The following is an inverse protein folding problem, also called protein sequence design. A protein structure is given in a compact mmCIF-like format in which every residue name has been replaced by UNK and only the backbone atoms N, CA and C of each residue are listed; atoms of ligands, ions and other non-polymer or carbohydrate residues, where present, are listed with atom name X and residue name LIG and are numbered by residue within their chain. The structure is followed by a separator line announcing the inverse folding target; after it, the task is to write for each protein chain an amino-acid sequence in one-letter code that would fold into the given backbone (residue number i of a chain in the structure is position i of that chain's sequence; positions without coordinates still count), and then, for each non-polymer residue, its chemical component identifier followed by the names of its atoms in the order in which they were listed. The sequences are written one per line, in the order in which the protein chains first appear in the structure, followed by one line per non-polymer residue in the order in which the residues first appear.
data_IF_256191864042
#
_entry.id   IF_256191864042
#
_cell.length_a   1.000
_cell.length_b   1.000
_cell.length_c   1.000
_cell.angle_alpha   90.00
_cell.angle_beta   90.00
_cell.angle_gamma   90.00
#
_symmetry.space_group_name_H-M   'P 1'
#
loop_
_entity.id
_entity.type
_entity.pdbx_description
1 polymer ?
#
# COMPACT_ATOMS: atom_id res chain seq x y z
N UNK A 1 -11.04 -17.25 13.49
CA UNK A 1 -11.67 -16.50 12.27
C UNK A 1 -12.09 -17.54 11.36
N UNK A 2 -13.51 -17.43 11.22
CA UNK A 2 -14.16 -18.08 10.42
C UNK A 2 -13.92 -17.31 8.84
N UNK A 3 -13.75 -18.06 7.97
CA UNK A 3 -13.58 -17.61 6.50
C UNK A 3 -14.07 -16.29 5.80
N UNK A 4 -15.55 -16.07 6.64
CA UNK A 4 -15.98 -15.33 5.93
C UNK A 4 -15.42 -13.50 6.57
N UNK A 5 -14.74 -13.87 7.69
CA UNK A 5 -14.49 -12.57 8.74
C UNK A 5 -12.36 -12.33 7.69
N UNK A 6 -12.45 -13.57 7.27
CA UNK A 6 -10.88 -13.45 6.51
C UNK A 6 -11.04 -12.92 5.02
N UNK A 7 -12.15 -13.06 4.53
CA UNK A 7 -12.47 -12.64 2.87
C UNK A 7 -13.18 -11.34 3.29
N UNK A 8 -13.76 -10.78 4.23
CA UNK A 8 -13.45 -9.35 4.62
C UNK A 8 -12.76 -8.70 4.98
N UNK A 9 -11.81 -9.08 5.63
CA UNK A 9 -10.62 -8.12 5.49
C UNK A 9 -9.77 -8.52 4.78
N UNK A 10 -9.54 -9.21 3.81
CA UNK A 10 -9.17 -9.22 2.39
C UNK A 10 -9.33 -8.26 1.65
N UNK A 11 -10.91 -8.42 1.51
CA UNK A 11 -11.23 -7.34 0.60
C UNK A 11 -11.30 -5.42 1.28
N UNK A 12 -11.85 -5.87 2.44
CA UNK A 12 -11.75 -4.31 3.05
C UNK A 12 -10.41 -3.52 3.01
N UNK A 13 -9.08 -4.43 2.84
CA UNK A 13 -7.97 -3.56 3.14
C UNK A 13 -7.66 -3.09 2.05
N UNK A 14 -7.93 -3.64 0.78
CA UNK A 14 -7.94 -3.24 -0.78
C UNK A 14 -9.03 -1.86 -0.86
N UNK A 15 -10.01 -2.29 -0.60
CA UNK A 15 -10.90 -0.81 -0.82
C UNK A 15 -9.96 0.15 0.26
N UNK A 16 -9.96 0.04 1.18
CA UNK A 16 -9.22 1.08 2.05
C UNK A 16 -7.63 1.70 1.48
N UNK A 17 -7.06 0.98 0.96
CA UNK A 17 -6.13 1.36 0.56
C UNK A 17 -6.64 2.50 -1.13
N UNK A 18 -7.31 1.40 -1.84
CA UNK A 18 -8.02 2.48 -3.09
C UNK A 18 -8.82 3.67 -2.73
N UNK A 19 -8.97 3.77 -1.58
CA UNK A 19 -9.89 4.97 -1.47
C UNK A 19 -8.98 5.95 -0.59
N UNK A 20 -7.65 5.49 0.38
CA UNK A 20 -7.13 6.66 0.11
C UNK A 20 -6.00 7.22 -0.48
N UNK A 21 -5.73 6.46 -1.35
CA UNK A 21 -5.16 6.88 -2.69
C UNK A 21 -5.85 7.94 -3.35
N UNK A 22 -7.32 7.72 -3.43
CA UNK A 22 -7.91 8.77 -4.46
C UNK A 22 -8.08 9.73 -3.48
N UNK A 23 -8.34 10.02 -2.03
CA UNK A 23 -8.57 10.76 -1.28
C UNK A 23 -7.61 11.67 -0.86
N UNK A 24 -5.92 10.84 -0.51
CA UNK A 24 -4.67 11.76 -0.69
C UNK A 24 -4.45 12.40 -2.26
N UNK A 25 -5.06 11.65 -3.19
CA UNK A 25 -4.34 12.42 -4.79
C UNK A 25 -5.34 13.35 -4.69
N UNK A 26 -6.51 13.73 -3.75
CA UNK A 26 -7.55 14.61 -4.33
C UNK A 26 -7.59 16.28 -3.03
N UNK A 27 -6.51 15.37 -2.24
CA UNK A 27 -6.25 16.32 -0.91
C UNK A 27 -4.94 17.02 -1.34
N UNK A 28 -4.16 16.59 -2.16
CA UNK A 28 -2.82 17.32 -2.50
C UNK A 28 -3.02 18.19 -3.58
N UNK A 29 -2.37 19.66 -3.72
CA UNK A 29 -2.89 20.19 -4.46
C UNK A 29 -1.58 20.07 -5.50
N UNK A 30 -2.23 20.26 -7.12
CA UNK A 30 -1.31 20.30 -8.06
C UNK A 30 -0.85 18.78 -8.29
N UNK A 31 -1.43 17.88 -7.38
CA UNK A 31 -1.39 16.62 -7.67
C UNK A 31 -1.93 15.47 -9.01
N UNK A 32 -1.28 15.27 -9.88
CA UNK A 32 -2.12 14.64 -11.17
C UNK A 32 -1.55 13.18 -11.26
N UNK A 33 -2.42 12.21 -11.15
CA UNK A 33 -2.01 10.50 -11.57
C UNK A 33 -1.57 10.48 -12.95
N UNK A 34 -1.54 11.36 -13.58
CA UNK A 34 -0.97 10.81 -15.38
C UNK A 34 0.16 11.48 -15.36
N UNK A 35 0.94 12.60 -14.63
CA UNK A 35 1.70 12.43 -14.57
C UNK A 35 3.01 12.29 -13.01
N UNK A 36 2.21 11.83 -12.18
CA UNK A 36 2.87 11.75 -10.89
C UNK A 36 2.59 10.11 -10.57
N UNK A 37 3.95 9.95 -9.85
CA UNK A 37 3.56 8.54 -9.11
C UNK A 37 2.40 8.37 -7.66
N UNK A 38 2.21 7.20 -7.32
CA UNK A 38 1.61 7.21 -6.09
C UNK A 38 2.97 7.44 -4.52
N UNK A 39 3.77 7.00 -5.08
CA UNK A 39 4.92 7.09 -3.96
C UNK A 39 5.08 8.48 -3.37
N UNK A 40 4.66 10.04 -4.35
CA UNK A 40 5.04 11.06 -4.13
C UNK A 40 4.07 11.31 -2.73
N UNK A 41 2.80 11.13 -3.18
CA UNK A 41 1.88 10.83 -2.19
C UNK A 41 2.34 10.24 -0.70
N UNK A 42 3.27 9.39 -0.59
CA UNK A 42 4.07 9.18 0.75
C UNK A 42 5.05 9.88 0.92
N UNK A 43 5.63 10.76 0.67
CA UNK A 43 6.23 11.85 0.68
C UNK A 43 6.10 12.71 2.43
N UNK A 44 7.21 13.00 2.99
CA UNK A 44 6.91 14.00 4.07
C UNK A 44 6.05 15.34 3.57
N UNK A 45 6.96 15.48 2.66
CA UNK A 45 6.62 16.94 1.83
C UNK A 45 5.02 17.12 1.15
N UNK A 46 4.45 15.66 1.20
CA UNK A 46 2.86 15.85 1.36
C UNK A 46 1.98 16.76 2.02
N UNK A 47 1.08 17.35 1.97
CA UNK A 47 0.33 18.16 2.22
C UNK A 47 -0.93 16.93 3.59
N UNK A 48 -0.75 15.76 3.36
CA UNK A 48 -1.80 15.07 3.73
C UNK A 48 -1.03 13.76 3.44
N UNK A 49 -0.21 12.95 3.90
CA UNK A 49 0.64 11.61 3.46
C UNK A 49 0.07 10.80 4.57
N UNK A 50 -0.21 11.07 5.47
CA UNK A 50 -1.13 9.99 6.53
C UNK A 50 -2.21 9.23 5.86
N UNK A 51 -2.75 9.97 5.41
CA UNK A 51 -3.77 9.44 4.29
C UNK A 51 -3.52 7.90 3.47
N UNK A 52 -2.64 7.81 2.70
CA UNK A 52 -1.39 6.76 2.28
C UNK A 52 -1.17 5.81 3.29
N UNK A 53 -0.40 6.38 4.35
CA UNK A 53 -0.18 5.80 5.19
C UNK A 53 -0.62 4.64 5.76
N UNK A 54 -2.33 4.96 6.40
CA UNK A 54 -2.87 4.57 7.09
C UNK A 54 -3.33 3.78 6.09
N UNK A 55 -3.92 3.70 4.36
CA UNK A 55 -4.47 2.64 3.59
C UNK A 55 -3.56 1.96 3.13
N UNK A 56 -2.30 2.20 3.12
CA UNK A 56 -0.76 1.11 2.81
C UNK A 56 -1.10 -0.12 4.38
N UNK A 57 -1.04 0.67 5.44
CA UNK A 57 -0.87 -0.28 6.37
C UNK A 57 -2.04 -1.00 6.60
N UNK A 58 -3.02 -0.56 6.01
CA UNK A 58 -4.67 -1.82 5.59
C UNK A 58 -3.96 -3.28 4.81
N UNK A 59 -3.29 -2.60 3.84
CA UNK A 59 -2.90 -4.21 2.59
C UNK A 59 -2.14 -4.94 3.74
N UNK A 60 -1.54 -4.97 4.91
CA UNK A 60 -0.74 -5.81 6.22
C UNK A 60 -2.08 -6.76 6.00
N UNK A 61 -2.84 -6.57 6.76
CA UNK A 61 -3.59 -7.22 7.02
C UNK A 61 -4.40 -8.06 6.49
N UNK A 62 -4.69 -7.35 5.23
CA UNK A 62 -5.54 -8.21 4.17
C UNK A 62 -5.02 -9.23 3.29
N UNK A 63 -3.60 -8.36 3.13
CA UNK A 63 -2.40 -10.12 2.34
C UNK A 63 -2.21 -10.86 3.11
N UNK A 64 -1.92 -10.77 4.87
CA UNK A 64 -2.31 -11.82 5.28
C UNK A 64 -3.47 -12.75 5.48
N UNK A 65 -4.43 -12.38 5.46
CA UNK A 65 -6.25 -13.00 5.19
C UNK A 65 -6.30 -13.95 4.34
N UNK A 66 -5.57 -13.25 3.12
CA UNK A 66 -5.78 -13.43 1.57
C UNK A 66 -4.76 -15.02 1.27
N UNK A 67 -3.07 -14.95 1.68
CA UNK A 67 -2.32 -15.98 2.10
C UNK A 67 -3.54 -17.00 3.04
N UNK A 68 -3.93 -16.78 3.88
CA UNK A 68 -4.58 -17.67 4.96
C UNK A 68 -5.59 -18.70 4.16
N UNK A 69 -6.89 -17.54 3.43
CA UNK A 69 -7.43 -18.05 2.79
C UNK A 69 -7.14 -19.56 1.63
N UNK A 70 -6.14 -18.75 0.55
CA UNK A 70 -5.43 -19.73 -0.10
C UNK A 70 -5.15 -21.07 0.78
N UNK A 71 -4.39 -21.36 1.38
CA UNK A 71 -3.71 -22.12 2.23
C UNK A 71 -5.16 -23.18 2.98
N UNK A 72 -5.85 -22.33 3.60
CA UNK A 72 -7.24 -23.35 3.79
C UNK A 72 -8.25 -23.75 2.93
N UNK A 73 -7.98 -23.21 1.65
CA UNK A 73 -9.21 -23.71 0.82
C UNK A 73 -9.03 -24.37 -0.12
N UNK A 74 -7.45 -24.02 -0.64
CA UNK A 74 -6.58 -25.03 -1.70
C UNK A 74 -5.23 -25.48 -1.33
N UNK A 75 -4.94 -25.78 0.16
CA UNK A 75 -4.33 -26.89 1.07
C UNK A 75 -2.98 -26.14 0.27
N UNK A 76 -1.68 -27.44 0.37
CA UNK A 76 -0.53 -27.10 0.02
C UNK A 76 -0.15 -26.41 -1.19
N UNK A 77 -1.04 -27.02 -2.41
CA UNK A 77 -0.72 -26.45 -3.81
C UNK A 77 -0.81 -25.16 -4.00
N UNK A 78 -1.61 -24.12 -3.05
CA UNK A 78 -1.55 -23.17 -2.70
C UNK A 78 -0.29 -21.97 -1.42
N UNK A 79 0.57 -22.89 -1.29
CA UNK A 79 2.00 -22.16 -0.55
C UNK A 79 2.63 -21.22 -1.23
N UNK A 80 2.97 -21.46 -2.13
CA UNK A 80 3.76 -20.55 -3.15
C UNK A 80 2.94 -19.04 -3.15
N UNK A 81 1.95 -19.22 -3.72
CA UNK A 81 1.17 -17.97 -3.42
C UNK A 81 0.52 -17.26 -2.44
N UNK A 82 0.60 -18.15 -1.49
CA UNK A 82 0.67 -17.73 -0.04
C UNK A 82 1.46 -16.91 0.14
N UNK A 83 2.80 -17.50 0.45
CA UNK A 83 4.05 -16.90 0.21
C UNK A 83 4.39 -15.75 -0.39
N UNK A 84 3.88 -15.44 -1.72
CA UNK A 84 3.92 -14.16 -2.14
C UNK A 84 3.09 -12.89 -1.89
N UNK A 85 2.25 -13.37 -0.81
CA UNK A 85 1.24 -12.48 -0.46
C UNK A 85 1.86 -12.31 0.93
N UNK A 86 2.21 -13.41 1.79
CA UNK A 86 3.48 -12.83 2.96
C UNK A 86 4.56 -12.51 2.77
N UNK A 87 5.15 -12.01 2.12
CA UNK A 87 6.42 -11.07 1.16
C UNK A 87 5.78 -10.14 0.86
N UNK A 88 4.54 -9.97 0.12
CA UNK A 88 4.03 -8.43 -0.05
C UNK A 88 3.94 -7.59 1.04
N UNK A 89 3.31 -8.36 2.90
CA UNK A 89 3.19 -8.00 3.33
C UNK A 89 4.24 -7.41 4.11
N UNK A 90 5.51 -8.23 4.33
CA UNK A 90 6.92 -7.93 4.81
C UNK A 90 7.20 -6.50 4.06
N UNK A 91 7.23 -6.90 2.86
CA UNK A 91 7.48 -4.98 1.72
C UNK A 91 7.01 -4.10 1.90
N UNK A 92 5.05 -4.25 2.10
CA UNK A 92 4.70 -3.31 2.89
C UNK A 92 4.89 -2.44 4.02
N UNK A 93 5.50 -3.67 4.86
CA UNK A 93 6.09 -2.92 6.44
C UNK A 93 7.27 -2.29 6.30
N UNK A 94 8.06 -2.42 5.37
CA UNK A 94 9.45 -2.07 5.21
C UNK A 94 9.33 -0.69 4.29
N UNK A 95 8.61 -0.46 3.54
CA UNK A 95 7.92 0.88 2.60
C UNK A 95 7.43 1.69 4.22
N UNK A 96 6.55 0.99 5.25
CA UNK A 96 6.06 1.75 6.16
C UNK A 96 7.39 1.86 7.04
N UNK A 97 8.22 1.80 7.30
CA UNK A 97 9.43 2.34 8.01
C UNK A 97 10.50 2.58 7.28
N UNK A 98 10.20 3.09 6.46
CA UNK A 98 11.20 3.45 4.86
C UNK A 98 10.41 5.17 4.38
N UNK A 99 9.93 5.89 5.12
CA UNK A 99 9.23 7.27 4.11
C UNK A 99 10.48 8.11 3.17
N UNK A 100 9.53 8.05 2.40
CA UNK A 100 10.42 9.19 0.94
C UNK A 100 10.60 10.82 1.71
N UNK A 101 11.69 10.82 1.59
CA UNK A 101 12.49 11.98 2.32
C UNK A 101 11.19 13.43 1.46
N UNK A 102 11.64 12.95 0.14
CA UNK A 102 10.94 14.23 -0.54
C UNK A 102 9.81 14.11 -1.97
N UNK A 103 9.79 15.02 -2.33
CA UNK A 103 9.05 14.95 -4.11
C UNK A 103 9.90 15.14 -5.31
N UNK A 104 9.91 14.53 -5.92
CA UNK A 104 10.44 14.57 -6.99
C UNK A 104 10.45 15.37 -7.78
N UNK A 105 8.97 16.15 -8.06
CA UNK A 105 8.56 17.47 -8.77
C UNK A 105 8.78 18.82 -7.93
N UNK A 106 8.58 18.93 -6.72
CA UNK A 106 8.64 19.87 -5.76
C UNK A 106 10.51 20.23 -5.49
N UNK A 107 11.67 19.27 -5.14
CA UNK A 107 12.52 19.86 -5.23
C UNK A 107 13.47 19.20 -6.05
N UNK A 108 14.24 20.35 -6.62
CA UNK A 108 15.17 19.39 -7.75
C UNK A 108 16.27 18.81 -7.19
N UNK A 109 17.36 18.55 -6.05
CA UNK A 109 17.95 17.88 -5.23
C UNK A 109 17.34 16.48 -5.29
N UNK A 110 16.16 16.14 -4.96
CA UNK A 110 15.44 14.94 -4.88
C UNK A 110 15.52 14.67 -6.54
N UNK A 111 15.02 14.71 -7.61
CA UNK A 111 14.98 15.01 -8.88
C UNK A 111 16.04 14.08 -8.91
N UNK A 112 17.28 14.85 -8.78
CA UNK A 112 18.46 14.63 -9.12
C UNK A 112 19.58 12.91 -8.90
N UNK A 113 18.42 12.49 -7.94
CA UNK A 113 18.66 10.96 -7.16
C UNK A 113 18.33 10.09 -7.96
N UNK A 114 17.50 10.44 -8.92
CA UNK A 114 16.58 9.24 -9.44
C UNK A 114 16.57 9.12 -11.10
N UNK A 115 17.39 10.29 -11.50
CA UNK A 115 18.21 10.22 -13.14
C UNK A 115 19.55 9.27 -12.43
#
# INVERSE_FOLDING_TARGET
MRSRALGAVAVAGQLAFVAAWIAGGLAQEGYSTATQTVSELFSHEADHPWILWIGLAALVPSYLATATLLCRMLGPRARPAAAVFVLASALVLIVLLSPLDCMTNGDPSCAARVD
#
